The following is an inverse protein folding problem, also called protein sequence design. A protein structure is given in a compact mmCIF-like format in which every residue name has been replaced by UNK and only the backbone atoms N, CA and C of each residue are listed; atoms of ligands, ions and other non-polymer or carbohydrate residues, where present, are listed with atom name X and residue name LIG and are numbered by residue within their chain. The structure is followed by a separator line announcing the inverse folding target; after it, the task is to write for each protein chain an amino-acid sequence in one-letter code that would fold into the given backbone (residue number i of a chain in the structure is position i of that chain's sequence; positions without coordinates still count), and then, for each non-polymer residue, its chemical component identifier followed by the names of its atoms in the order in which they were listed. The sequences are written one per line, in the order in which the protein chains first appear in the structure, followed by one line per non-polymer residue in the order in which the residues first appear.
data_IF_818742369721
#
_entry.id   IF_818742369721
#
_cell.length_a   1.000
_cell.length_b   1.000
_cell.length_c   1.000
_cell.angle_alpha   90.00
_cell.angle_beta   90.00
_cell.angle_gamma   90.00
#
_symmetry.space_group_name_H-M   'P 1'
#
loop_
_entity.id
_entity.type
_entity.pdbx_description
1 polymer ?
#
# COMPACT_ATOMS: atom_id res chain seq x y z
N UNK A 1 52.93 18.39 31.22
CA UNK A 1 51.25 17.70 31.58
C UNK A 1 50.31 18.32 30.89
N UNK A 2 50.36 19.05 29.49
CA UNK A 2 49.26 19.53 28.98
C UNK A 2 49.32 19.00 27.87
N UNK A 3 49.64 18.08 27.42
CA UNK A 3 49.06 17.10 26.01
C UNK A 3 48.33 16.26 26.50
N UNK A 4 47.89 16.04 27.36
CA UNK A 4 46.80 14.75 27.95
C UNK A 4 45.61 15.29 28.11
N UNK A 5 45.71 16.68 28.35
CA UNK A 5 43.88 17.52 28.66
C UNK A 5 43.75 17.72 26.94
N UNK A 6 44.53 18.12 26.02
CA UNK A 6 43.88 18.51 24.57
C UNK A 6 44.11 16.84 24.13
N UNK A 7 43.85 16.05 24.09
CA UNK A 7 43.54 14.73 23.80
C UNK A 7 42.17 13.80 24.37
N UNK A 8 41.77 14.39 25.49
CA UNK A 8 40.52 14.32 26.37
C UNK A 8 39.52 15.31 26.01
N UNK A 9 40.18 16.47 25.20
CA UNK A 9 38.75 17.68 24.84
C UNK A 9 38.38 17.19 23.47
N UNK A 10 39.95 16.77 23.18
CA UNK A 10 39.42 16.31 21.67
C UNK A 10 38.71 14.97 21.54
N UNK A 11 38.50 14.04 22.21
CA UNK A 11 37.68 12.75 22.31
C UNK A 11 36.38 13.24 22.96
N UNK A 12 36.21 14.26 23.67
CA UNK A 12 34.42 14.40 24.28
C UNK A 12 34.14 15.61 23.43
N UNK A 13 34.77 16.23 21.98
CA UNK A 13 34.11 16.95 21.10
C UNK A 13 33.61 16.20 20.27
N UNK A 14 33.95 15.07 19.98
CA UNK A 14 34.11 13.84 19.00
C UNK A 14 32.64 13.22 18.90
N UNK A 15 32.83 12.79 20.78
CA UNK A 15 31.30 11.78 20.53
C UNK A 15 30.13 12.67 20.97
N UNK A 16 30.44 14.20 21.33
CA UNK A 16 28.86 14.76 21.22
C UNK A 16 28.82 15.11 19.87
N UNK A 17 29.42 14.79 18.76
CA UNK A 17 28.91 15.02 17.43
C UNK A 17 28.28 13.88 17.05
N UNK A 18 28.89 12.90 17.43
CA UNK A 18 28.36 11.46 17.13
C UNK A 18 26.73 11.54 17.46
N UNK A 19 26.45 12.25 18.62
CA UNK A 19 25.19 11.42 19.63
C UNK A 19 24.01 12.63 18.70
N UNK A 20 24.68 13.65 18.25
CA UNK A 20 23.53 14.76 17.21
C UNK A 20 23.38 14.23 15.92
N UNK A 21 23.81 13.25 15.45
CA UNK A 21 23.98 13.01 13.97
C UNK A 21 22.97 11.90 13.94
N UNK A 22 22.32 11.41 15.17
CA UNK A 22 20.72 10.38 14.92
C UNK A 22 19.58 10.98 15.27
N UNK A 23 18.99 11.54 14.60
CA UNK A 23 17.63 11.83 14.72
C UNK A 23 16.68 12.62 13.79
N UNK A 24 16.88 12.12 12.57
CA UNK A 24 16.23 12.53 11.44
C UNK A 24 15.10 11.83 11.20
N UNK A 25 14.27 11.70 12.25
CA UNK A 25 13.09 11.31 12.25
C UNK A 25 12.10 11.74 11.31
N UNK A 26 11.98 11.15 10.01
CA UNK A 26 11.92 11.63 8.96
C UNK A 26 9.82 11.71 9.52
N UNK A 27 9.35 12.52 10.38
CA UNK A 27 8.10 12.48 10.46
C UNK A 27 7.47 13.12 9.17
N UNK A 28 6.70 11.91 8.22
CA UNK A 28 5.67 12.35 7.51
C UNK A 28 4.90 13.20 8.20
N UNK A 29 4.74 14.43 7.67
CA UNK A 29 3.85 15.59 8.11
C UNK A 29 2.26 15.17 7.39
N UNK A 30 2.79 14.75 5.95
CA UNK A 30 1.54 14.75 5.12
C UNK A 30 0.79 13.36 5.48
N UNK A 31 -0.33 13.62 5.48
CA UNK A 31 -1.49 12.32 6.01
C UNK A 31 -1.59 11.62 4.55
N UNK A 32 -1.41 10.23 4.32
CA UNK A 32 -1.75 9.56 2.77
C UNK A 32 -1.89 8.11 3.18
N UNK A 33 -2.71 7.96 1.98
CA UNK A 33 -3.65 6.11 2.09
C UNK A 33 -2.69 5.49 0.91
N UNK A 34 -2.34 4.16 1.52
CA UNK A 34 -1.80 3.42 -0.19
C UNK A 34 -2.22 2.06 0.36
N UNK A 35 -2.18 1.16 -0.76
CA UNK A 35 -1.75 -0.59 -0.25
C UNK A 35 -0.63 -0.57 0.54
N UNK A 36 -0.86 -1.99 0.96
CA UNK A 36 -0.23 -2.59 2.17
C UNK A 36 -0.17 -4.01 1.61
N UNK A 37 1.44 -3.92 1.12
CA UNK A 37 1.10 -5.44 -0.13
C UNK A 37 1.48 -6.90 0.51
N UNK A 38 2.19 -6.24 1.44
CA UNK A 38 3.16 -7.71 2.92
C UNK A 38 1.35 -8.09 3.53
N UNK A 39 0.91 -7.38 3.70
CA UNK A 39 -0.81 -7.33 4.85
C UNK A 39 -1.92 -7.90 3.51
N UNK A 40 -1.95 -7.52 2.29
CA UNK A 40 -3.02 -7.98 1.17
C UNK A 40 -2.87 -9.71 0.77
N UNK A 41 -3.68 -10.14 0.51
CA UNK A 41 -3.61 -11.37 -0.41
C UNK A 41 -2.95 -11.57 -1.43
N UNK A 42 -2.07 -12.45 -1.78
CA UNK A 42 -1.21 -12.63 -3.06
C UNK A 42 -1.57 -12.49 -4.49
N UNK A 43 -0.73 -11.43 -4.92
CA UNK A 43 -0.49 -11.15 -6.17
C UNK A 43 -0.33 -11.78 -7.35
N UNK A 44 -0.58 -13.12 -6.62
CA UNK A 44 -0.33 -14.09 -7.83
C UNK A 44 -1.24 -15.31 -7.72
N UNK A 45 -2.14 -15.45 -8.60
CA UNK A 45 -3.73 -16.20 -8.35
C UNK A 45 -3.55 -17.54 -9.20
N UNK A 46 -3.93 -18.79 -8.85
CA UNK A 46 -3.80 -19.93 -10.00
C UNK A 46 -5.38 -19.78 -10.47
N UNK A 47 -5.48 -19.94 -11.22
CA UNK A 47 -6.63 -20.55 -11.92
C UNK A 47 -6.96 -21.42 -12.34
N UNK A 48 -7.19 -22.15 -11.39
CA UNK A 48 -8.12 -23.61 -10.76
C UNK A 48 -8.20 -22.92 -9.28
N UNK A 49 -7.72 -21.74 -8.96
CA UNK A 49 -8.37 -21.02 -7.38
C UNK A 49 -9.97 -20.74 -7.50
N UNK A 50 -10.73 -20.85 -6.31
CA UNK A 50 -11.62 -19.96 -5.82
C UNK A 50 -12.15 -19.71 -4.31
N UNK A 51 -11.93 -18.47 -4.48
CA UNK A 51 -11.51 -17.71 -3.14
C UNK A 51 -11.38 -16.38 -3.17
N UNK A 52 -12.06 -15.64 -1.50
CA UNK A 52 -11.90 -14.48 -1.90
C UNK A 52 -10.58 -13.43 -1.02
N UNK A 53 -9.84 -13.18 -2.20
CA UNK A 53 -8.77 -12.30 -2.39
C UNK A 53 -9.22 -10.74 -1.05
N UNK A 54 -7.90 -10.39 -0.55
CA UNK A 54 -8.29 -9.26 0.67
C UNK A 54 -7.00 -8.27 0.15
N UNK A 55 -6.91 -7.26 -0.84
CA UNK A 55 -6.21 -5.88 -0.70
C UNK A 55 -6.18 -4.67 0.60
N UNK A 56 -5.44 -4.96 1.07
CA UNK A 56 -5.26 -4.12 2.16
C UNK A 56 -5.13 -2.56 1.84
N UNK A 57 -6.08 -1.69 2.11
CA UNK A 57 -5.49 -0.03 2.38
C UNK A 57 -5.24 0.76 3.90
N UNK A 58 -4.39 1.75 4.10
CA UNK A 58 -4.08 1.60 4.95
C UNK A 58 -3.73 3.46 5.29
N UNK A 59 -4.28 4.05 6.07
CA UNK A 59 -4.33 5.78 6.06
C UNK A 59 -3.29 6.01 7.44
N UNK A 60 -2.24 6.25 6.71
CA UNK A 60 -0.73 6.84 7.67
C UNK A 60 -1.16 8.46 7.82
N UNK A 61 -0.99 9.18 8.92
CA UNK A 61 -1.37 10.03 9.83
C UNK A 61 -2.09 9.95 11.06
N UNK A 62 -2.42 11.47 11.61
CA UNK A 62 -2.65 11.53 12.70
C UNK A 62 -4.63 11.02 12.56
N UNK A 63 -4.93 10.75 13.79
CA UNK A 63 -6.05 10.16 13.97
C UNK A 63 -7.21 10.88 13.30
N UNK A 64 -7.92 10.40 12.10
CA UNK A 64 -9.18 10.84 11.64
C UNK A 64 -9.73 11.39 12.51
N UNK A 65 -11.02 12.78 12.38
CA UNK A 65 -12.03 12.78 13.40
C UNK A 65 -13.26 12.66 12.24
N UNK A 66 -12.96 12.59 11.03
CA UNK A 66 -14.39 12.32 9.96
C UNK A 66 -14.28 11.44 9.17
N UNK A 67 -15.03 10.59 8.81
CA UNK A 67 -15.03 9.47 7.62
C UNK A 67 -13.99 9.84 6.49
N UNK A 68 -13.34 9.08 6.07
CA UNK A 68 -12.13 9.04 5.26
C UNK A 68 -12.77 8.35 3.92
N UNK A 69 -13.53 8.68 2.96
CA UNK A 69 -14.15 8.08 1.66
C UNK A 69 -12.89 7.74 0.79
N UNK A 70 -12.66 6.63 0.10
CA UNK A 70 -11.61 6.31 -0.76
C UNK A 70 -12.37 5.89 -1.77
N UNK A 71 -11.98 6.46 -3.07
CA UNK A 71 -12.65 5.47 -4.32
C UNK A 71 -11.24 4.95 -5.08
N UNK A 72 -11.86 3.69 -5.53
CA UNK A 72 -10.76 2.81 -6.45
C UNK A 72 -11.70 2.65 -7.65
N UNK A 73 -10.67 1.92 -8.64
CA UNK A 73 -11.43 2.03 -9.77
C UNK A 73 -10.28 0.10 -10.23
N UNK A 74 -10.99 -0.22 -11.36
CA UNK A 74 -10.47 -1.68 -11.13
C UNK A 74 -10.01 -1.72 -12.56
N UNK A 75 -8.94 -2.11 -12.82
CA UNK A 75 -8.74 -2.47 -14.76
C UNK A 75 -8.43 -3.62 -14.96
N UNK A 76 -8.53 -4.77 -15.72
CA UNK A 76 -8.54 -6.00 -16.28
C UNK A 76 -8.13 -6.00 -17.59
N UNK A 77 -7.22 -6.83 -17.60
CA UNK A 77 -6.40 -7.13 -18.94
C UNK A 77 -7.56 -7.78 -19.77
N UNK A 78 -7.46 -7.88 -20.76
CA UNK A 78 -8.25 -8.65 -22.08
C UNK A 78 -8.17 -10.20 -21.82
N UNK A 79 -7.68 -10.88 -21.19
CA UNK A 79 -7.50 -12.11 -20.44
C UNK A 79 -8.45 -12.34 -19.40
N UNK A 80 -9.12 -11.55 -18.68
CA UNK A 80 -10.14 -11.50 -17.29
C UNK A 80 -11.55 -11.11 -17.67
N UNK A 81 -12.59 -11.69 -17.44
CA UNK A 81 -13.15 -10.91 -17.55
C UNK A 81 -14.46 -11.58 -15.92
N UNK A 82 -14.93 -9.89 -15.93
CA UNK A 82 -15.81 -10.03 -14.60
C UNK A 82 -17.58 -10.91 -14.89
N UNK A 83 -17.46 -11.72 -13.76
CA UNK A 83 -18.61 -12.60 -13.93
C UNK A 83 -18.15 -14.32 -14.02
N UNK A 84 -16.65 -14.36 -14.62
CA UNK A 84 -15.82 -15.15 -15.11
C UNK A 84 -14.69 -16.38 -14.36
N UNK A 85 -14.08 -15.14 -14.43
CA UNK A 85 -12.70 -14.93 -14.09
C UNK A 85 -12.40 -14.16 -12.45
N UNK A 86 -13.44 -13.22 -11.98
CA UNK A 86 -13.35 -12.49 -10.95
C UNK A 86 -14.92 -11.99 -10.97
N UNK A 87 -15.03 -11.51 -9.08
CA UNK A 87 -16.35 -10.58 -9.00
C UNK A 87 -15.75 -10.01 -7.82
N UNK A 88 -16.50 -8.60 -8.06
CA UNK A 88 -16.10 -7.87 -6.87
C UNK A 88 -17.03 -7.63 -5.86
N UNK A 89 -16.23 -8.26 -5.05
CA UNK A 89 -17.40 -8.48 -3.62
C UNK A 89 -17.30 -6.79 -2.72
N UNK A 90 -16.42 -6.01 -2.93
CA UNK A 90 -16.21 -4.43 -2.72
C UNK A 90 -16.69 -4.01 -3.81
N UNK A 91 -18.23 -3.58 -3.46
CA UNK A 91 -19.26 -3.01 -4.35
C UNK A 91 -19.01 -1.36 -4.16
N UNK A 92 -19.62 -0.87 -5.37
CA UNK A 92 -19.76 0.71 -5.60
C UNK A 92 -18.43 1.80 -5.77
N UNK A 93 -17.30 1.39 -5.55
CA UNK A 93 -15.69 1.71 -6.19
C UNK A 93 -15.57 2.57 -5.47
N UNK A 94 -15.76 2.52 -3.77
CA UNK A 94 -14.95 3.38 -2.65
C UNK A 94 -15.40 2.25 -1.39
N UNK A 95 -14.55 2.44 -0.64
CA UNK A 95 -14.68 1.79 1.00
C UNK A 95 -14.03 3.25 1.74
N UNK A 96 -15.07 3.12 2.99
CA UNK A 96 -15.14 4.31 3.86
C UNK A 96 -13.75 3.95 5.23
N UNK A 97 -13.11 4.86 5.37
CA UNK A 97 -12.34 4.54 6.89
C UNK A 97 -13.23 5.34 7.71
N UNK A 98 -14.06 4.54 9.25
CA UNK A 98 -14.30 5.44 9.88
C UNK A 98 -13.59 6.15 10.74
N UNK A 99 -13.48 7.09 11.39
CA UNK A 99 -12.63 7.74 12.60
C UNK A 99 -12.06 6.59 13.71
N UNK A 100 -10.84 6.62 13.56
CA UNK A 100 -10.09 5.53 14.61
C UNK A 100 -10.19 4.47 13.51
N UNK A 101 -10.27 4.39 12.35
CA UNK A 101 -10.14 3.13 11.56
C UNK A 101 -8.90 3.52 10.74
N UNK A 102 -7.68 2.77 11.11
CA UNK A 102 -6.90 3.38 9.77
C UNK A 102 -6.40 2.20 8.74
N UNK A 103 -7.45 1.18 8.66
CA UNK A 103 -7.62 0.08 7.52
C UNK A 103 -8.64 -0.59 6.88
N UNK A 104 -8.87 -0.68 5.87
CA UNK A 104 -9.93 -1.01 5.18
C UNK A 104 -9.21 -2.12 3.95
N UNK A 105 -10.37 -3.06 3.71
CA UNK A 105 -9.94 -3.87 2.76
C UNK A 105 -10.69 -3.99 1.07
N UNK A 106 -10.23 -3.98 0.14
CA UNK A 106 -10.62 -4.20 -1.00
C UNK A 106 -11.17 -5.69 -1.42
N UNK A 107 -12.25 -5.99 -1.41
CA UNK A 107 -12.09 -7.54 -1.67
C UNK A 107 -12.73 -7.79 -3.13
N UNK A 108 -12.18 -8.98 -3.84
CA UNK A 108 -12.36 -9.81 -4.70
C UNK A 108 -12.36 -11.23 -4.29
N UNK A 109 -13.23 -11.95 -5.22
CA UNK A 109 -13.38 -13.27 -5.45
C UNK A 109 -13.14 -13.59 -6.57
N UNK A 110 -12.05 -14.31 -6.58
CA UNK A 110 -11.40 -15.15 -7.64
C UNK A 110 -12.73 -16.36 -7.63
N UNK A 111 -12.59 -16.90 -9.49
CA UNK A 111 -13.09 -17.69 -9.80
C UNK A 111 -12.23 -18.79 -10.72
N UNK A 112 -12.79 -19.91 -10.53
CA UNK A 112 -11.97 -20.73 -10.93
C UNK A 112 -12.19 -21.35 -12.73
N UNK A 113 -11.66 -20.68 -13.17
CA UNK A 113 -11.40 -20.79 -14.81
C UNK A 113 -10.05 -21.02 -15.49
N UNK A 114 -10.18 -21.73 -16.47
CA UNK A 114 -8.89 -22.04 -17.58
C UNK A 114 -8.48 -20.58 -18.55
N UNK A 115 -7.59 -20.03 -18.20
CA UNK A 115 -6.96 -18.51 -19.09
C UNK A 115 -6.59 -19.13 -20.14
N UNK A 116 -6.45 -18.23 -21.28
CA UNK A 116 -5.96 -18.08 -22.13
C UNK A 116 -4.47 -17.16 -22.08
N UNK A 117 -3.30 -18.26 -21.88
CA UNK A 117 -2.16 -17.37 -21.84
C UNK A 117 -1.41 -16.42 -22.44
N UNK A 118 -2.33 -16.53 -24.19
CA UNK A 118 -1.35 -15.10 -24.90
C UNK A 118 -2.28 -13.81 -24.50
N UNK A 119 -3.09 -14.28 -23.64
CA UNK A 119 -4.14 -12.63 -23.08
C UNK A 119 -3.39 -11.95 -21.89
N UNK A 120 -3.47 -10.70 -21.80
CA UNK A 120 -3.18 -10.19 -20.07
C UNK A 120 -3.99 -10.67 -19.50
N UNK A 121 -3.44 -11.57 -18.12
CA UNK A 121 -4.34 -12.07 -17.52
C UNK A 121 -4.37 -10.88 -15.90
N UNK A 122 -3.85 -10.34 -15.82
CA UNK A 122 -3.74 -9.18 -15.05
C UNK A 122 -4.59 -8.24 -14.73
N UNK A 123 -5.66 -7.87 -13.05
CA UNK A 123 -6.13 -6.89 -12.85
C UNK A 123 -5.47 -6.06 -11.86
N UNK A 124 -5.41 -5.03 -12.26
CA UNK A 124 -5.15 -3.59 -11.33
C UNK A 124 -6.11 -2.94 -10.45
N UNK A 125 -6.08 -2.88 -9.56
CA UNK A 125 -6.65 -1.82 -8.71
C UNK A 125 -6.45 -0.68 -8.21
N UNK A 126 -6.09 0.32 -8.38
CA UNK A 126 -6.01 1.54 -8.64
C UNK A 126 -6.72 2.93 -7.35
N UNK A 127 -6.01 3.30 -6.36
CA UNK A 127 -6.89 4.58 -5.83
C UNK A 127 -6.89 5.61 -6.51
N UNK A 128 -8.19 6.13 -6.57
CA UNK A 128 -8.27 7.14 -7.37
C UNK A 128 -8.53 8.54 -6.84
N UNK A 129 -9.48 8.62 -5.63
CA UNK A 129 -8.88 9.80 -4.90
C UNK A 129 -9.43 9.30 -3.12
N UNK A 130 -9.43 10.09 -2.37
CA UNK A 130 -9.85 9.78 -1.09
C UNK A 130 -10.07 11.62 -0.59
N UNK A 131 -11.04 11.78 0.29
CA UNK A 131 -11.48 13.19 1.00
C UNK A 131 -9.91 13.66 1.50
N UNK A 132 -9.61 14.41 0.46
CA UNK A 132 -8.01 15.42 1.32
C UNK A 132 -6.77 15.05 1.89
N UNK A 133 -6.77 13.68 1.21
CA UNK A 133 -5.88 12.53 1.49
C UNK A 133 -5.27 12.50 0.30
N UNK A 134 -3.74 12.35 0.52
CA UNK A 134 -2.98 11.87 -0.82
C UNK A 134 -2.69 10.37 -0.50
N UNK A 135 -2.95 10.01 -2.01
CA UNK A 135 -2.99 8.81 -2.77
C UNK A 135 -1.12 8.34 -2.46
N UNK A 136 -1.05 6.51 -2.21
CA UNK A 136 0.16 6.49 -2.30
C UNK A 136 0.97 7.08 -1.44
N UNK A 137 2.20 6.20 -1.64
CA UNK A 137 3.42 6.52 -0.49
C UNK A 137 3.78 8.43 -0.95
N UNK A 138 4.35 8.94 -0.18
CA UNK A 138 4.83 10.50 -0.32
C UNK A 138 6.07 10.47 -0.88
N UNK A 139 6.36 11.19 -2.26
CA UNK A 139 6.91 10.46 -2.95
C UNK A 139 6.50 11.35 -5.03
N UNK A 140 7.53 11.38 -5.88
CA UNK A 140 7.41 11.63 -6.67
C UNK A 140 6.72 10.20 -7.63
N UNK A 141 6.49 9.21 -7.38
CA UNK A 141 6.30 7.63 -8.04
C UNK A 141 5.24 7.68 -7.38
N UNK A 142 4.49 8.12 -6.20
CA UNK A 142 2.97 7.84 -5.92
C UNK A 142 2.98 6.24 -5.16
N UNK A 143 4.10 5.41 -5.03
CA UNK A 143 4.40 4.17 -4.37
C UNK A 143 3.34 3.54 -3.99
N UNK A 144 2.73 2.56 -4.18
CA UNK A 144 1.09 1.53 -3.65
C UNK A 144 0.09 2.45 -3.82
N UNK A 145 0.29 3.34 -4.85
CA UNK A 145 -1.19 3.86 -5.30
C UNK A 145 -2.08 2.79 -5.93
N UNK A 146 -1.23 1.69 -6.88
CA UNK A 146 -2.14 1.03 -7.68
C UNK A 146 -1.30 -0.49 -6.97
N UNK A 147 -2.14 -1.70 -7.27
CA UNK A 147 -1.29 -2.79 -7.12
C UNK A 147 -2.06 -3.85 -8.15
N UNK A 148 -1.14 -4.66 -8.83
CA UNK A 148 -1.48 -5.95 -9.97
C UNK A 148 -1.37 -6.96 -9.51
N UNK A 149 -2.33 -7.70 -9.80
CA UNK A 149 -2.28 -9.28 -9.59
C UNK A 149 -2.97 -10.05 -10.68
N UNK A 150 -1.98 -10.59 -10.86
CA UNK A 150 -1.80 -12.00 -12.13
C UNK A 150 -2.49 -13.37 -11.86
N UNK A 151 -3.32 -13.49 -12.50
CA UNK A 151 -4.40 -14.63 -12.59
C UNK A 151 -3.28 -15.80 -14.15
N UNK A 152 -3.09 -16.85 -13.39
CA UNK A 152 -1.79 -17.41 -13.75
C UNK A 152 -2.62 -19.07 -14.03
N UNK A 153 -2.06 -19.86 -15.28
CA UNK A 153 -2.39 -21.77 -15.20
C UNK A 153 -1.46 -22.18 -14.40
N UNK A 154 -2.14 -23.15 -13.48
CA UNK A 154 -0.74 -23.82 -12.85
C UNK A 154 -0.86 -25.19 -13.43
#
# INVERSE_FOLDING_TARGET
MTFNRITKLAAIAMAVVIVLSCNKMIIFRDSFISFVAEESSSTYIDAAGDWTGSYKIRYTGEKPSEPITVSFGITAGDGLVEGTDYELVTTGGHVTLLPGVFEQSIKIHWLSHTLDEIKDNSLTISLLSADGVRLGYPGPSELMKSITIKKYNN
#
